data_IF_130389008429
#
_entry.id   IF_130389008429
#
_cell.length_a   1.000
_cell.length_b   1.000
_cell.length_c   1.000
_cell.angle_alpha   90.00
_cell.angle_beta   90.00
_cell.angle_gamma   90.00
#
_symmetry.space_group_name_H-M   'P 1'
#
loop_
_entity.id
_entity.type
_entity.pdbx_description
1 polymer ?
#
# COMPACT_ATOMS: atom_id res chain seq x y z
N UNK A 1 12.28 10.69 12.09
CA UNK A 1 10.39 10.94 11.42
C UNK A 1 10.32 10.19 9.88
N UNK A 2 9.37 8.95 9.81
CA UNK A 2 9.34 8.43 8.48
C UNK A 2 8.46 9.86 7.68
N UNK A 3 8.95 8.41 6.41
CA UNK A 3 7.94 9.34 5.04
C UNK A 3 7.33 8.05 4.02
N UNK A 4 6.36 8.72 3.62
CA UNK A 4 5.51 7.69 2.53
C UNK A 4 5.21 8.31 1.83
N UNK A 5 5.23 7.50 0.71
CA UNK A 5 4.48 8.03 -0.93
C UNK A 5 3.47 6.99 -1.66
N UNK A 6 2.27 7.88 -1.77
CA UNK A 6 1.31 7.33 -2.13
C UNK A 6 0.84 7.56 -3.63
N UNK A 7 0.36 6.55 -4.41
CA UNK A 7 0.38 7.01 -6.24
C UNK A 7 -1.47 7.72 -5.82
N UNK A 8 -1.48 8.75 -6.82
CA UNK A 8 -2.78 9.15 -6.36
C UNK A 8 -3.39 8.90 -7.86
N UNK A 9 -4.37 7.57 -8.33
CA UNK A 9 -4.66 6.98 -9.01
C UNK A 9 -6.56 6.76 -8.85
N UNK A 10 -6.64 6.42 -8.06
CA UNK A 10 -8.34 6.04 -7.95
C UNK A 10 -8.92 7.01 -7.29
N UNK A 11 -9.64 7.69 -8.57
CA UNK A 11 -10.62 8.88 -8.03
C UNK A 11 -12.05 8.23 -7.36
N UNK A 12 -12.59 8.79 -6.88
CA UNK A 12 -13.83 8.10 -6.34
C UNK A 12 -14.85 8.80 -6.17
N UNK A 13 -14.78 10.40 -6.41
CA UNK A 13 -16.02 11.59 -7.14
C UNK A 13 -15.00 12.70 -7.14
N UNK A 14 -16.15 13.39 -8.05
CA UNK A 14 -15.76 14.98 -8.83
C UNK A 14 -16.83 15.21 -8.24
N UNK A 15 -16.47 16.75 -7.18
CA UNK A 15 -16.96 17.56 -6.65
C UNK A 15 -16.84 18.54 -7.90
N UNK A 16 -18.01 19.05 -8.55
CA UNK A 16 -18.40 20.16 -9.58
C UNK A 16 -18.58 21.64 -8.53
N UNK A 17 -17.82 22.85 -8.75
CA UNK A 17 -18.63 23.91 -8.22
C UNK A 17 -19.93 24.47 -8.60
N UNK A 18 -20.85 24.01 -7.15
CA UNK A 18 -21.88 24.26 -7.35
C UNK A 18 -22.67 26.15 -7.38
N UNK A 19 -23.19 26.88 -7.92
CA UNK A 19 -23.67 28.20 -7.53
C UNK A 19 -24.82 28.93 -7.33
N UNK A 20 -24.85 28.62 -6.07
CA UNK A 20 -25.96 29.66 -5.79
C UNK A 20 -25.90 31.33 -5.51
N UNK A 21 -26.69 32.18 -5.81
CA UNK A 21 -26.24 33.28 -6.62
C UNK A 21 -25.39 34.42 -5.84
N UNK A 22 -25.12 34.13 -4.62
CA UNK A 22 -23.96 34.97 -3.98
C UNK A 22 -23.08 34.21 -3.19
N UNK A 23 -22.83 32.79 -2.52
CA UNK A 23 -21.73 31.94 -1.55
C UNK A 23 -21.75 31.04 -2.58
N UNK A 24 -20.03 30.72 -2.74
CA UNK A 24 -19.37 29.63 -2.59
C UNK A 24 -20.07 28.59 -1.88
N UNK A 25 -20.80 27.36 -2.24
CA UNK A 25 -20.87 26.62 -1.08
C UNK A 25 -20.03 25.22 -0.43
N UNK A 26 -19.51 25.01 -1.90
CA UNK A 26 -17.99 24.17 -1.50
C UNK A 26 -17.11 24.61 -2.56
N UNK A 27 -15.32 24.54 -2.45
CA UNK A 27 -14.79 24.55 -3.65
C UNK A 27 -14.85 23.68 -4.29
N UNK A 28 -14.62 22.87 -5.17
CA UNK A 28 -14.54 22.13 -6.55
C UNK A 28 -13.21 21.51 -5.81
N UNK A 29 -13.61 20.02 -5.83
CA UNK A 29 -12.10 18.75 -5.72
C UNK A 29 -12.32 17.55 -6.39
N UNK A 30 -12.18 16.96 -5.99
CA UNK A 30 -11.65 15.63 -6.20
C UNK A 30 -11.21 14.77 -5.16
N UNK A 31 -11.87 13.54 -5.12
CA UNK A 31 -12.01 12.53 -3.82
C UNK A 31 -11.20 10.88 -4.41
N UNK A 32 -10.12 11.17 -3.85
CA UNK A 32 -9.07 9.94 -3.85
C UNK A 32 -9.24 8.65 -2.49
N UNK A 33 -9.25 7.32 -3.06
CA UNK A 33 -9.16 6.44 -3.11
C UNK A 33 -7.38 5.84 -2.49
N UNK A 34 -7.12 5.88 -1.04
CA UNK A 34 -5.85 5.91 -0.20
C UNK A 34 -5.77 4.67 0.51
N UNK A 35 -6.06 3.23 0.04
CA UNK A 35 -6.33 2.08 1.11
C UNK A 35 -5.60 1.73 2.37
N UNK A 36 -4.46 2.71 2.67
CA UNK A 36 -3.85 2.10 4.06
C UNK A 36 -3.61 3.29 4.52
N UNK A 37 -4.30 4.69 4.25
CA UNK A 37 -3.68 5.79 4.91
C UNK A 37 -4.24 5.89 6.22
N UNK A 38 -5.68 5.72 5.68
CA UNK A 38 -6.27 5.33 7.57
C UNK A 38 -5.16 5.01 8.48
N UNK A 39 -4.33 3.98 8.16
CA UNK A 39 -3.32 3.29 9.12
C UNK A 39 -2.05 4.11 10.06
N UNK A 40 -1.74 5.39 9.23
CA UNK A 40 -0.84 6.06 9.65
C UNK A 40 -1.22 7.45 10.66
N UNK A 41 -0.24 7.71 12.05
CA UNK A 41 -0.23 8.80 12.55
C UNK A 41 -0.15 10.24 11.81
N UNK A 42 -0.37 10.52 10.91
CA UNK A 42 0.19 11.79 10.51
C UNK A 42 0.26 12.71 10.51
N UNK A 43 1.46 13.60 10.28
CA UNK A 43 2.16 14.89 11.02
C UNK A 43 2.05 15.76 9.93
N UNK A 44 2.02 15.72 8.75
CA UNK A 44 2.18 16.60 7.49
C UNK A 44 1.61 15.86 6.63
N UNK A 45 1.69 16.41 5.16
CA UNK A 45 0.87 16.13 3.98
C UNK A 45 1.70 16.72 2.77
N UNK A 46 1.89 16.38 1.71
CA UNK A 46 2.16 17.16 0.47
C UNK A 46 1.66 16.21 -0.63
N UNK A 47 1.00 17.35 -1.85
CA UNK A 47 0.80 16.23 -2.93
C UNK A 47 2.21 17.07 -3.65
N UNK A 48 2.69 15.99 -4.41
CA UNK A 48 4.05 15.97 -5.46
C UNK A 48 3.66 15.88 -7.06
N UNK A 49 3.89 16.39 -7.90
CA UNK A 49 4.05 16.43 -9.38
C UNK A 49 2.47 16.67 -9.68
N UNK A 50 2.13 17.90 -8.80
CA UNK A 50 0.71 18.39 -9.06
C UNK A 50 1.71 19.33 -10.54
N UNK A 51 0.71 19.42 -11.44
CA UNK A 51 0.94 20.57 -12.50
C UNK A 51 0.69 22.00 -11.44
N UNK A 52 1.97 22.71 -11.59
CA UNK A 52 1.50 23.90 -10.74
C UNK A 52 1.19 24.81 -11.98
N UNK A 53 0.65 25.71 -11.95
CA UNK A 53 -0.21 26.57 -12.78
C UNK A 53 0.95 27.57 -13.22
N UNK A 54 1.17 27.85 -14.40
CA UNK A 54 1.94 28.78 -15.39
C UNK A 54 1.73 29.94 -14.85
N UNK A 55 1.85 30.83 -14.51
CA UNK A 55 1.12 32.41 -14.74
C UNK A 55 0.07 32.61 -13.92
N UNK A 56 0.11 33.65 -13.29
CA UNK A 56 -1.17 34.47 -12.32
C UNK A 56 -1.23 33.39 -10.86
N UNK A 57 -0.41 33.94 -9.53
CA UNK A 57 -0.90 33.36 -8.58
C UNK A 57 -1.03 32.09 -8.04
N UNK A 58 0.07 31.51 -7.26
CA UNK A 58 -0.21 29.99 -6.49
C UNK A 58 -1.22 30.06 -5.86
N UNK A 59 -2.50 29.52 -6.17
CA UNK A 59 -3.46 28.81 -5.08
C UNK A 59 -2.14 27.76 -5.22
N UNK A 60 -2.01 27.45 -3.49
CA UNK A 60 -1.81 26.72 -3.09
C UNK A 60 -2.24 25.86 -3.27
N UNK A 61 -1.64 24.22 -3.88
CA UNK A 61 -2.45 23.29 -3.75
C UNK A 61 -2.80 22.52 -2.39
N UNK A 62 -4.39 22.86 -2.08
CA UNK A 62 -5.45 22.16 -1.13
C UNK A 62 -5.32 21.50 -1.18
N UNK A 63 -4.93 20.74 0.17
CA UNK A 63 -6.33 19.05 0.39
C UNK A 63 -5.62 18.90 1.83
N UNK A 64 -6.33 17.93 2.05
CA UNK A 64 -7.32 17.16 2.90
C UNK A 64 -7.15 15.64 3.09
N UNK A 65 -6.73 15.07 4.52
CA UNK A 65 -6.62 14.12 4.42
C UNK A 65 -7.89 13.24 5.62
N UNK A 66 -9.25 12.42 5.28
CA UNK A 66 -9.59 12.09 5.92
C UNK A 66 -9.73 10.63 5.71
N UNK A 67 -9.54 9.50 7.19
CA UNK A 67 -9.65 8.36 7.02
C UNK A 67 -8.63 7.92 5.35
N UNK A 68 -9.27 7.15 4.77
CA UNK A 68 -8.53 6.40 3.25
C UNK A 68 -8.89 7.20 2.25
N UNK A 69 -9.11 8.71 2.92
CA UNK A 69 -9.74 9.47 1.51
C UNK A 69 -8.72 10.70 1.87
N UNK A 70 -8.35 11.09 0.51
CA UNK A 70 -7.76 12.48 0.26
C UNK A 70 -8.33 13.06 -1.13
N UNK A 71 -8.68 14.58 -0.15
CA UNK A 71 -10.08 15.56 -0.81
C UNK A 71 -8.59 16.65 -1.04
N UNK A 72 -8.62 16.67 -2.60
CA UNK A 72 -7.78 17.32 -2.92
C UNK A 72 -8.82 18.64 -3.44
N UNK A 73 -8.32 19.80 -3.21
CA UNK A 73 -9.31 21.24 -3.85
C UNK A 73 -8.82 22.04 -4.90
N UNK A 74 -9.41 22.40 -5.83
CA UNK A 74 -9.00 23.14 -7.09
C UNK A 74 -8.54 22.30 -8.49
N UNK A 75 -8.29 20.97 -8.14
CA UNK A 75 -7.98 19.95 -9.61
C UNK A 75 -9.27 19.99 -10.32
N UNK A 76 -10.11 20.74 -10.07
CA UNK A 76 -11.80 20.81 -11.59
C UNK A 76 -10.69 21.42 -12.80
N UNK A 77 -10.44 22.39 -12.55
CA UNK A 77 -10.21 23.80 -13.95
C UNK A 77 -9.69 23.03 -14.51
N UNK A 78 -8.77 22.11 -14.99
CA UNK A 78 -7.53 21.43 -16.04
C UNK A 78 -8.10 20.67 -16.45
N UNK A 79 -8.51 21.38 -17.81
CA UNK A 79 -8.70 19.59 -18.96
C UNK A 79 -7.50 19.17 -19.09
N UNK A 80 -6.17 19.44 -19.02
CA UNK A 80 -4.58 19.14 -19.33
C UNK A 80 -3.56 18.89 -18.36
N UNK A 81 -3.00 17.88 -18.22
CA UNK A 81 -1.90 17.48 -18.15
C UNK A 81 -1.41 16.58 -16.73
N UNK A 82 -2.79 16.53 -16.31
CA UNK A 82 -2.90 15.40 -14.79
C UNK A 82 -2.28 14.05 -15.11
N UNK A 83 -2.81 13.55 -16.30
CA UNK A 83 -1.79 11.90 -16.66
C UNK A 83 -1.02 12.12 -16.64
N UNK A 84 0.02 12.91 -17.35
CA UNK A 84 1.14 13.30 -17.75
C UNK A 84 2.13 13.62 -15.94
N UNK A 85 1.41 14.01 -15.14
CA UNK A 85 2.28 14.46 -14.04
C UNK A 85 2.20 13.54 -13.06
N UNK A 86 1.94 12.35 -12.93
CA UNK A 86 1.52 11.39 -12.04
C UNK A 86 1.88 11.60 -10.71
N UNK A 87 0.48 12.39 -10.04
CA UNK A 87 0.58 12.93 -8.65
C UNK A 87 0.74 11.68 -7.41
N UNK A 88 1.36 12.57 -6.48
CA UNK A 88 1.31 11.30 -5.80
C UNK A 88 1.29 12.11 -4.04
N UNK A 89 0.84 11.35 -3.34
CA UNK A 89 0.42 12.05 -1.96
C UNK A 89 2.21 11.33 -1.27
N UNK A 90 2.58 12.59 -0.58
CA UNK A 90 3.75 11.96 0.42
C UNK A 90 3.15 12.42 1.53
N UNK A 91 3.86 11.55 2.67
CA UNK A 91 3.15 12.23 3.88
C UNK A 91 4.75 12.05 5.26
N UNK A 92 4.53 12.63 6.12
CA UNK A 92 5.34 12.32 7.44
C UNK A 92 4.63 12.14 8.65
N UNK A 93 5.28 11.07 8.97
CA UNK A 93 4.20 10.01 10.03
C UNK A 93 5.21 9.89 11.34
N UNK A 94 4.47 10.28 12.30
CA UNK A 94 5.05 9.33 13.74
C UNK A 94 5.32 7.88 13.42
N UNK A 95 4.09 7.34 13.15
CA UNK A 95 4.01 6.22 13.24
C UNK A 95 2.98 4.95 12.85
N UNK A 96 2.68 3.72 12.83
CA UNK A 96 1.62 3.01 12.50
C UNK A 96 0.66 3.18 13.71
N UNK A 97 -0.68 3.54 13.48
CA UNK A 97 -1.61 3.71 14.86
C UNK A 97 -2.15 2.88 15.13
N UNK A 98 -2.78 2.03 13.43
CA UNK A 98 -3.69 0.84 13.34
C UNK A 98 -3.49 0.47 12.55
N UNK A 99 -2.74 -1.12 12.74
CA UNK A 99 -1.91 -2.17 11.70
C UNK A 99 -2.95 -2.85 11.18
N UNK A 100 -4.03 -3.13 11.39
CA UNK A 100 -5.45 -3.30 10.98
C UNK A 100 -5.77 -3.31 9.62
N UNK A 101 -5.72 -1.20 9.90
CA UNK A 101 -5.76 -0.50 8.23
C UNK A 101 -4.89 -1.02 7.33
N UNK A 102 -3.47 -1.57 7.76
CA UNK A 102 -3.00 -2.02 6.63
C UNK A 102 -3.18 -2.96 5.37
N UNK A 103 -4.54 -3.46 6.13
CA UNK A 103 -4.53 -4.91 5.42
C UNK A 103 -6.50 -4.66 5.41
N UNK A 104 -7.15 -3.91 4.59
CA UNK A 104 -8.60 -2.92 4.36
C UNK A 104 -9.14 -4.22 3.47
N UNK A 105 -8.26 -4.80 2.46
CA UNK A 105 -8.60 -5.90 2.02
C UNK A 105 -9.20 -7.52 2.41
N UNK A 106 -8.59 -7.78 3.53
CA UNK A 106 -8.87 -8.84 4.37
C UNK A 106 -9.75 -9.07 4.88
N UNK A 107 -10.85 -9.84 4.15
CA UNK A 107 -11.99 -9.76 4.75
C UNK A 107 -12.53 -10.86 5.94
N UNK A 108 -12.19 -11.87 6.25
CA UNK A 108 -11.93 -12.12 7.59
C UNK A 108 -11.67 -11.44 8.63
N UNK A 109 -12.07 -11.02 9.71
CA UNK A 109 -11.50 -10.05 10.52
C UNK A 109 -10.40 -10.62 11.93
N UNK A 110 -10.74 -11.95 11.82
CA UNK A 110 -9.69 -13.10 12.46
C UNK A 110 -8.54 -13.13 12.08
N UNK A 111 -8.52 -12.79 10.79
CA UNK A 111 -7.63 -13.32 9.86
C UNK A 111 -6.66 -11.79 9.47
N UNK A 112 -7.19 -11.19 9.61
CA UNK A 112 -7.21 -9.51 9.65
C UNK A 112 -6.41 -8.84 10.43
N UNK A 113 -6.51 -9.36 11.83
CA UNK A 113 -6.45 -9.46 13.33
C UNK A 113 -4.90 -9.49 13.52
N UNK A 114 -5.18 -11.20 13.00
CA UNK A 114 -3.83 -11.89 12.95
C UNK A 114 -2.58 -11.43 11.89
N UNK A 115 -2.86 -10.61 10.92
CA UNK A 115 -2.13 -10.15 10.11
C UNK A 115 -1.26 -8.93 10.56
N UNK A 116 -2.32 -8.03 11.09
CA UNK A 116 -2.26 -7.02 11.89
C UNK A 116 -0.82 -7.10 12.83
N UNK A 117 -1.15 -8.07 14.12
CA UNK A 117 -0.10 -8.48 15.10
C UNK A 117 1.00 -8.82 14.54
N UNK A 118 0.89 -9.94 13.54
CA UNK A 118 2.15 -10.31 12.65
C UNK A 118 3.16 -9.08 12.01
N UNK A 119 2.29 -8.21 11.86
CA UNK A 119 2.95 -6.97 10.83
C UNK A 119 3.59 -6.12 11.68
N UNK A 120 2.94 -5.93 12.75
CA UNK A 120 3.52 -4.85 13.99
C UNK A 120 4.59 -5.50 14.76
N UNK A 121 4.45 -7.10 14.95
CA UNK A 121 5.71 -7.28 15.31
C UNK A 121 7.13 -7.48 14.67
N UNK A 122 6.38 -8.14 13.15
CA UNK A 122 7.91 -7.87 11.93
C UNK A 122 8.35 -6.51 11.80
N UNK A 123 7.30 -5.72 12.04
CA UNK A 123 8.20 -4.07 11.70
C UNK A 123 9.06 -3.31 13.24
N UNK A 124 8.59 -3.85 14.56
CA UNK A 124 9.65 -3.87 15.51
C UNK A 124 10.93 -5.14 15.61
N UNK A 125 10.69 -6.10 14.57
CA UNK A 125 11.94 -6.67 15.09
C UNK A 125 12.53 -6.47 13.48
N UNK A 126 12.07 -5.19 12.60
CA UNK A 126 12.88 -4.71 11.34
C UNK A 126 13.89 -3.89 12.47
N UNK A 127 13.17 -2.54 13.15
CA UNK A 127 13.68 -1.58 13.49
C UNK A 127 15.07 -2.25 14.63
N UNK A 128 14.51 -3.53 15.07
CA UNK A 128 15.68 -3.86 16.00
C UNK A 128 16.68 -4.81 15.75
N UNK A 129 16.50 -5.04 13.86
CA UNK A 129 17.90 -5.05 13.25
C UNK A 129 17.75 -7.07 13.27
N UNK A 130 16.54 -7.49 14.11
CA UNK A 130 16.73 -8.94 14.09
C UNK A 130 15.93 -9.97 12.44
N UNK A 131 16.64 -9.88 11.76
CA UNK A 131 16.99 -10.18 10.45
C UNK A 131 15.69 -11.43 10.58
N UNK A 132 16.30 -12.41 11.23
CA UNK A 132 15.57 -13.65 11.05
C UNK A 132 13.98 -13.38 11.96
N UNK A 133 13.94 -12.62 12.69
CA UNK A 133 12.44 -12.93 13.55
C UNK A 133 11.56 -12.26 12.16
N UNK A 134 12.12 -11.07 11.70
CA UNK A 134 11.45 -10.39 10.68
C UNK A 134 11.34 -10.93 9.13
N UNK A 135 11.98 -11.77 8.73
CA UNK A 135 12.39 -12.52 7.49
C UNK A 135 10.84 -13.59 7.65
N UNK A 136 10.85 -14.10 8.80
CA UNK A 136 10.25 -15.45 9.14
C UNK A 136 8.48 -14.86 9.50
N UNK A 137 8.37 -13.75 9.91
CA UNK A 137 7.07 -13.07 10.29
C UNK A 137 6.91 -12.64 9.03
N UNK A 138 7.11 -11.59 8.18
CA UNK A 138 6.72 -10.96 7.41
C UNK A 138 6.71 -12.14 6.08
N UNK A 139 7.65 -13.12 6.31
CA UNK A 139 6.88 -14.48 5.51
C UNK A 139 5.49 -14.46 5.12
N UNK A 140 5.20 -15.14 6.69
CA UNK A 140 3.99 -15.21 6.75
C UNK A 140 2.83 -14.39 6.52
N UNK A 141 3.12 -12.77 6.56
CA UNK A 141 2.54 -11.94 6.22
C UNK A 141 2.16 -11.68 5.19
N UNK A 142 3.15 -12.10 4.12
CA UNK A 142 3.15 -11.92 2.54
C UNK A 142 1.76 -13.49 1.84
N UNK A 143 2.38 -14.61 2.52
CA UNK A 143 1.78 -15.69 2.76
C UNK A 143 -0.08 -15.42 2.79
N UNK A 144 -0.59 -14.57 4.01
CA UNK A 144 -1.40 -14.02 4.53
C UNK A 144 -2.51 -13.22 3.70
N UNK A 145 -1.66 -12.45 3.11
CA UNK A 145 -1.61 -11.26 1.89
C UNK A 145 -2.48 -12.03 0.43
N UNK A 146 -1.46 -13.08 -0.26
CA UNK A 146 -1.87 -13.53 -1.07
C UNK A 146 -2.98 -14.07 -0.75
N UNK A 147 -3.29 -15.07 0.19
CA UNK A 147 -4.04 -15.70 0.51
C UNK A 147 -5.68 -15.10 0.15
N UNK A 148 -5.63 -14.22 1.04
CA UNK A 148 -6.49 -13.15 0.88
C UNK A 148 -7.25 -12.42 -0.73
N UNK A 149 -6.08 -11.86 -1.30
CA UNK A 149 -6.18 -11.33 -2.34
C UNK A 149 -6.28 -12.22 -3.81
N UNK A 150 -5.82 -13.88 -3.35
CA UNK A 150 -6.38 -14.73 -4.65
C UNK A 150 -7.72 -15.69 -4.30
N UNK A 151 -8.07 -14.77 -3.32
CA UNK A 151 -9.59 -15.57 -2.46
C UNK A 151 -9.40 -16.98 -2.18
N UNK A 152 -8.29 -17.28 -2.28
CA UNK A 152 -7.82 -18.73 -2.03
C UNK A 152 -8.89 -19.66 -1.17
N UNK A 153 -10.11 -20.20 -1.51
CA UNK A 153 -11.08 -21.20 -0.58
C UNK A 153 -10.45 -22.22 -0.02
N UNK A 154 -9.38 -22.49 -0.46
CA UNK A 154 -8.50 -24.02 0.38
C UNK A 154 -7.55 -23.38 0.79
N UNK A 155 -6.46 -24.36 1.91
CA UNK A 155 -5.68 -23.83 2.27
C UNK A 155 -4.98 -24.24 1.55
N UNK A 156 -3.80 -23.56 0.69
CA UNK A 156 -3.01 -23.59 -0.40
C UNK A 156 -1.84 -22.75 0.34
N UNK A 157 -0.47 -24.17 -0.11
CA UNK A 157 0.51 -23.71 1.11
C UNK A 157 1.48 -22.53 0.00
N UNK A 158 2.42 -21.98 1.08
CA UNK A 158 3.20 -20.68 0.52
C UNK A 158 3.32 -20.43 -1.32
N UNK A 159 4.19 -21.93 -1.41
CA UNK A 159 4.61 -22.11 -2.76
C UNK A 159 3.38 -22.06 -3.84
N UNK A 160 2.51 -22.63 -3.78
CA UNK A 160 1.02 -22.70 -5.00
C UNK A 160 0.38 -21.29 -4.55
N UNK A 161 0.35 -20.69 -3.19
CA UNK A 161 0.30 -19.17 -3.80
C UNK A 161 0.89 -18.05 -4.24
N UNK A 162 2.52 -18.35 -4.34
CA UNK A 162 3.33 -17.43 -5.40
C UNK A 162 3.18 -17.94 -6.48
N UNK A 163 3.05 -19.26 -6.82
CA UNK A 163 2.83 -19.87 -8.70
C UNK A 163 1.30 -19.18 -8.51
N UNK A 164 0.33 -18.89 -8.42
CA UNK A 164 -1.10 -18.57 -8.48
C UNK A 164 -0.55 -17.04 -8.97
N UNK A 165 -0.53 -16.48 -8.23
CA UNK A 165 -0.02 -14.62 -8.13
C UNK A 165 0.51 -14.89 -9.14
N UNK A 166 1.94 -15.18 -9.16
CA UNK A 166 2.48 -15.29 -11.06
C UNK A 166 1.17 -15.32 -11.76
N UNK A 167 1.00 -16.53 -11.90
CA UNK A 167 -0.14 -16.53 -13.20
C UNK A 167 -1.22 -15.96 -13.26
N UNK A 168 -1.78 -15.05 -12.34
CA UNK A 168 -2.66 -14.14 -12.66
C UNK A 168 -2.01 -12.52 -12.80
N UNK A 169 -1.01 -12.35 -12.61
CA UNK A 169 -0.26 -11.29 -12.44
C UNK A 169 -0.57 -10.11 -11.33
N UNK A 170 -0.83 -10.85 -10.15
CA UNK A 170 -1.20 -10.01 -8.73
C UNK A 170 0.33 -9.73 -8.65
N UNK A 171 1.55 -10.03 -8.94
CA UNK A 171 2.78 -10.06 -8.33
C UNK A 171 3.55 -10.01 -9.89
N UNK A 172 5.12 -9.77 -9.96
CA UNK A 172 6.08 -9.83 -11.00
C UNK A 172 7.04 -11.11 -10.46
N UNK A 173 7.27 -11.01 -11.53
CA UNK A 173 8.01 -12.62 -11.87
C UNK A 173 9.40 -12.62 -10.37
N UNK A 174 10.15 -11.10 -10.81
CA UNK A 174 11.02 -10.79 -9.52
C UNK A 174 10.12 -10.95 -8.05
N UNK A 175 9.00 -10.54 -8.00
CA UNK A 175 8.67 -9.98 -6.67
C UNK A 175 8.11 -11.72 -6.76
N UNK A 176 8.17 -12.71 -7.37
CA UNK A 176 7.58 -13.84 -6.81
C UNK A 176 8.87 -14.95 -6.32
N UNK A 177 10.07 -14.10 -7.29
CA UNK A 177 11.35 -14.73 -6.73
C UNK A 177 11.72 -14.19 -5.35
N UNK A 178 11.78 -13.23 -4.83
CA UNK A 178 11.48 -12.86 -3.46
C UNK A 178 11.08 -13.78 -2.50
N UNK A 179 9.75 -13.42 -2.63
CA UNK A 179 8.95 -14.61 -2.33
C UNK A 179 9.18 -16.20 -2.09
N UNK A 180 9.72 -16.58 -2.95
CA UNK A 180 10.14 -18.08 -3.00
C UNK A 180 11.38 -18.37 -2.00
N UNK A 181 12.77 -16.88 -2.10
CA UNK A 181 13.54 -17.41 -1.26
C UNK A 181 13.41 -17.17 0.11
N UNK A 182 12.53 -15.73 0.58
CA UNK A 182 11.93 -15.81 1.92
C UNK A 182 11.24 -17.22 2.47
N UNK A 183 10.69 -17.81 1.60
CA UNK A 183 9.70 -18.94 2.00
C UNK A 183 10.99 -20.23 2.03
N UNK A 184 12.43 -20.55 1.63
CA UNK A 184 13.35 -21.06 1.94
C UNK A 184 13.66 -20.87 3.15
N UNK A 185 13.90 -19.62 3.04
CA UNK A 185 14.93 -18.49 4.31
C UNK A 185 13.79 -18.94 5.91
N UNK A 186 12.46 -19.29 5.58
CA UNK A 186 12.08 -19.49 6.56
C UNK A 186 12.20 -21.04 7.40
N UNK A 187 12.89 -21.84 6.28
CA UNK A 187 12.84 -23.02 7.45
C UNK A 187 14.68 -23.17 7.82
N UNK A 188 15.56 -21.68 7.91
CA UNK A 188 16.74 -21.79 8.17
C UNK A 188 17.16 -22.00 9.44
N UNK A 189 15.46 -21.50 10.55
CA UNK A 189 15.54 -22.01 11.94
C UNK A 189 15.74 -23.52 12.41
N UNK A 190 15.41 -24.25 11.58
CA UNK A 190 16.28 -25.96 11.70
C UNK A 190 17.47 -25.93 11.76
N UNK A 191 18.13 -26.65 12.93
CA UNK A 191 19.54 -26.24 13.38
C UNK A 191 20.52 -27.24 12.54
N UNK A 192 19.68 -28.32 11.57
CA UNK A 192 19.97 -29.01 11.11
C UNK A 192 20.57 -28.65 9.35
N UNK A 193 19.98 -27.52 9.55
CA UNK A 193 20.86 -26.44 8.19
C UNK A 193 21.75 -25.20 8.32
N UNK A 194 22.52 -26.00 9.17
CA UNK A 194 24.07 -25.25 9.97
C UNK A 194 24.78 -24.72 8.94
N UNK A 195 24.83 -25.20 7.49
CA UNK A 195 25.52 -24.69 6.29
C UNK A 195 25.32 -23.85 5.40
N UNK A 196 23.78 -23.46 5.73
CA UNK A 196 23.08 -22.57 5.16
C UNK A 196 23.11 -21.31 5.64
N UNK A 197 23.58 -20.22 4.42
CA UNK A 197 24.10 -18.67 5.10
C UNK A 197 23.09 -17.92 5.92
N UNK A 198 22.94 -17.84 6.73
CA UNK A 198 22.11 -16.73 7.74
C UNK A 198 21.38 -15.57 7.11
N UNK A 199 20.04 -15.52 7.00
CA UNK A 199 19.68 -14.06 6.55
C UNK A 199 20.08 -12.91 7.13
N UNK A 200 20.42 -12.47 5.74
CA UNK A 200 21.15 -11.26 5.49
C UNK A 200 20.17 -10.07 5.27
N UNK A 201 21.10 -8.79 6.18
CA UNK A 201 20.33 -7.12 5.55
C UNK A 201 19.04 -7.25 4.02
N UNK A 202 20.39 -7.04 3.21
CA UNK A 202 19.93 -7.11 1.62
C UNK A 202 18.70 -7.85 1.39
N UNK A 203 18.54 -9.33 1.93
CA UNK A 203 17.14 -9.89 1.74
C UNK A 203 15.82 -9.10 2.64
N UNK A 204 16.43 -8.88 4.04
CA UNK A 204 15.21 -8.25 4.94
C UNK A 204 15.18 -7.21 4.23
N UNK A 205 15.45 -6.05 3.84
CA UNK A 205 15.48 -4.71 2.58
C UNK A 205 14.37 -5.00 1.80
N UNK A 206 15.02 -6.63 0.81
CA UNK A 206 13.95 -6.27 -0.31
C UNK A 206 12.61 -6.85 -0.13
N UNK A 207 12.71 -7.26 1.03
CA UNK A 207 10.95 -8.32 1.73
C UNK A 207 10.66 -7.15 2.32
N UNK A 208 11.03 -6.46 2.71
CA UNK A 208 10.62 -4.83 3.73
C UNK A 208 9.98 -3.94 2.41
N UNK A 209 10.80 -4.10 1.09
CA UNK A 209 10.46 -2.64 -0.12
C UNK A 209 8.91 -4.19 -0.59
N UNK A 210 9.09 -5.14 -1.06
CA UNK A 210 7.99 -5.83 -1.43
C UNK A 210 6.57 -5.99 -0.33
N UNK A 211 7.01 -5.88 0.81
CA UNK A 211 5.38 -5.88 1.54
C UNK A 211 5.01 -4.75 1.49
N UNK A 212 5.71 -3.06 1.36
CA UNK A 212 5.18 -2.28 1.45
C UNK A 212 4.79 -2.06 0.10
N UNK A 213 5.14 -2.57 -0.72
CA UNK A 213 4.32 -2.35 -2.41
C UNK A 213 3.38 -3.11 -2.16
N UNK A 214 3.31 -4.20 -1.75
CA UNK A 214 1.94 -4.95 -1.53
C UNK A 214 0.70 -3.96 -0.81
N UNK A 215 0.94 -3.76 0.55
CA UNK A 215 0.04 -3.04 1.06
C UNK A 215 -0.52 -1.54 0.54
N UNK A 216 0.50 -1.17 -0.49
CA UNK A 216 -0.28 0.04 -0.97
C UNK A 216 -1.18 -0.08 -2.33
N UNK A 217 -1.28 -1.27 -2.80
CA UNK A 217 -2.12 -1.84 -4.12
C UNK A 217 -3.74 -1.59 -3.71
N UNK A 218 -4.18 -0.86 -4.27
CA UNK A 218 -5.98 -1.25 -4.36
C UNK A 218 -6.08 -2.41 -4.90
N UNK A 219 -6.08 -3.36 -3.92
CA UNK A 219 -6.44 -3.97 -4.83
C UNK A 219 -7.90 -4.95 -4.82
N UNK A 220 -8.96 -4.01 -4.15
CA UNK A 220 -10.65 -4.05 -4.92
C UNK A 220 -10.43 -3.60 -6.26
N UNK A 221 -9.80 -2.94 -6.71
CA UNK A 221 -9.89 -1.91 -7.88
C UNK A 221 -9.22 -2.67 -8.99
N UNK A 222 -8.11 -3.61 -8.34
CA UNK A 222 -7.20 -4.13 -9.44
C UNK A 222 -8.03 -5.83 -9.75
N UNK A 223 -8.65 -6.00 -8.65
CA UNK A 223 -9.57 -7.43 -9.37
C UNK A 223 -11.16 -6.97 -9.70
N UNK A 224 -11.14 -6.24 -9.53
CA UNK A 224 -12.47 -5.53 -10.23
C UNK A 224 -12.65 -5.48 -11.67
N UNK A 225 -10.84 -4.57 -12.21
CA UNK A 225 -10.70 -4.13 -14.04
C UNK A 225 -10.38 -5.36 -14.18
N UNK A 226 -9.78 -5.82 -13.86
CA UNK A 226 -9.57 -7.79 -14.76
C UNK A 226 -10.72 -8.35 -14.96
N UNK A 227 -11.91 -8.32 -14.37
CA UNK A 227 -13.53 -8.89 -14.32
C UNK A 227 -13.88 -7.91 -15.33
N UNK A 228 -13.75 -6.57 -15.92
CA UNK A 228 -14.22 -5.98 -16.74
C UNK A 228 -13.43 -6.34 -18.17
N UNK A 229 -12.86 -6.85 -18.42
CA UNK A 229 -11.81 -6.98 -19.18
C UNK A 229 -12.10 -8.61 -19.95
N UNK A 230 -12.81 -9.12 -19.54
CA UNK A 230 -13.34 -10.74 -20.25
C UNK A 230 -14.57 -10.80 -20.36
#
# INVERSE_FOLDING_TARGET
MKTKTFPINHLIEQIHQSYDFDNIKEPPARIYKIPTLSAYAVQSSHIEGAPTDTAEASVGVQHSIEGDLLRWYGDCWMGLDWRMSQPHLRITYIGIKDYENLFPYVQPEPLKQRLAEMFEEADKAFENELWLSFTTIAGGVCEGILSSVLRAGKALNFSQLIKRAKENSIITEQQGNTLDDVRKLRNIIHPNRYNEPNISRPVAMELRILIDELMRVDWEAKLKGENSAK
#
